data_IF_595601289169
#
_entry.id   IF_595601289169
#
_cell.length_a   1.000
_cell.length_b   1.000
_cell.length_c   1.000
_cell.angle_alpha   90.00
_cell.angle_beta   90.00
_cell.angle_gamma   90.00
#
_symmetry.space_group_name_H-M   'P 1'
#
loop_
_entity.id
_entity.type
_entity.pdbx_description
1 polymer ?
#
# COMPACT_ATOMS: atom_id res chain seq x y z
N UNK A 1 18.33 -11.72 -12.48
CA UNK A 1 17.27 -11.07 -11.61
C UNK A 1 17.00 -11.04 -10.24
N UNK A 2 18.25 -11.57 -9.63
CA UNK A 2 18.13 -11.60 -8.04
C UNK A 2 18.52 -10.38 -7.40
N UNK A 3 19.63 -9.54 -8.56
CA UNK A 3 20.34 -8.40 -8.17
C UNK A 3 19.27 -7.30 -8.62
N UNK A 4 18.48 -7.33 -9.32
CA UNK A 4 17.60 -6.62 -9.74
C UNK A 4 16.30 -6.40 -8.74
N UNK A 5 16.04 -7.57 -8.13
CA UNK A 5 14.69 -7.51 -6.81
C UNK A 5 15.52 -6.69 -5.91
N UNK A 6 16.88 -7.09 -5.72
CA UNK A 6 17.21 -7.11 -4.06
C UNK A 6 17.44 -5.21 -4.07
N UNK A 7 17.45 -4.80 -5.36
CA UNK A 7 17.87 -3.03 -5.53
C UNK A 7 16.23 -2.50 -5.43
N UNK A 8 15.34 -3.11 -6.16
CA UNK A 8 14.09 -2.86 -6.14
C UNK A 8 13.60 -2.90 -4.86
N UNK A 9 13.61 -3.83 -3.84
CA UNK A 9 13.63 -3.93 -2.51
C UNK A 9 14.32 -2.99 -1.60
N UNK A 10 15.51 -2.42 -1.69
CA UNK A 10 16.32 -1.30 -1.21
C UNK A 10 15.79 -0.03 -1.42
N UNK A 11 14.78 0.08 -3.14
CA UNK A 11 14.62 1.50 -3.08
C UNK A 11 12.89 1.80 -2.74
N UNK A 12 12.40 0.62 -2.05
CA UNK A 12 11.00 0.50 -1.48
C UNK A 12 10.90 0.69 -0.08
N UNK A 13 12.17 0.37 0.38
CA UNK A 13 12.57 0.82 1.89
C UNK A 13 13.34 1.91 1.99
N UNK A 14 13.50 2.71 1.23
CA UNK A 14 14.25 3.96 1.40
C UNK A 14 12.75 4.98 1.53
N UNK A 15 12.77 5.69 2.12
CA UNK A 15 11.58 6.57 2.38
C UNK A 15 10.52 6.49 3.02
N UNK A 16 9.15 7.27 2.63
CA UNK A 16 8.01 6.78 2.99
C UNK A 16 7.42 5.68 1.54
N UNK A 17 8.31 5.14 0.65
CA UNK A 17 8.04 4.50 -0.42
C UNK A 17 7.31 3.08 -0.59
N UNK A 18 7.65 2.39 0.55
CA UNK A 18 6.55 0.95 0.99
C UNK A 18 5.10 1.97 1.25
N UNK A 19 5.05 2.73 2.02
CA UNK A 19 3.56 3.38 2.54
C UNK A 19 3.08 4.11 1.07
N UNK A 20 3.67 4.70 0.62
CA UNK A 20 3.20 4.81 -1.05
C UNK A 20 2.76 3.74 -1.79
N UNK A 21 3.61 2.62 -1.66
CA UNK A 21 3.23 1.39 -2.36
C UNK A 21 2.18 0.86 -1.42
N UNK A 22 2.11 0.19 -0.52
CA UNK A 22 0.81 0.05 -0.12
C UNK A 22 -0.75 0.76 -0.58
N UNK A 23 -0.46 1.90 -0.71
CA UNK A 23 -1.48 2.92 -0.85
C UNK A 23 -2.15 2.20 -2.72
N UNK A 24 -1.33 2.59 -3.69
CA UNK A 24 -1.17 2.18 -4.81
C UNK A 24 -1.56 0.62 -4.98
N UNK A 25 -1.58 0.16 -4.30
CA UNK A 25 -1.59 -1.50 -4.82
C UNK A 25 -3.02 -1.95 -3.95
N UNK A 26 -3.33 -0.72 -3.40
CA UNK A 26 -4.47 -1.17 -2.53
C UNK A 26 -5.45 -0.36 -3.86
N UNK A 27 -4.85 0.67 -4.27
CA UNK A 27 -5.98 1.55 -5.40
C UNK A 27 -5.56 0.52 -6.85
N UNK A 28 -4.57 -0.18 -7.13
CA UNK A 28 -4.90 -0.62 -8.58
C UNK A 28 -5.55 -2.22 -8.25
N UNK A 29 -5.66 -3.07 -7.18
CA UNK A 29 -6.21 -3.96 -7.17
C UNK A 29 -7.82 -3.75 -7.10
N UNK A 30 -8.47 -2.63 -6.65
CA UNK A 30 -10.04 -2.62 -6.97
C UNK A 30 -10.28 -1.73 -8.07
N UNK A 31 -9.35 -1.14 -8.92
CA UNK A 31 -9.51 -0.03 -9.86
C UNK A 31 -9.41 -1.28 -11.40
N UNK A 32 -8.46 -2.16 -11.16
CA UNK A 32 -8.49 -2.93 -12.24
C UNK A 32 -9.30 -4.52 -12.46
N UNK A 33 -10.44 -4.60 -11.44
CA UNK A 33 -11.17 -5.63 -11.13
C UNK A 33 -11.41 -6.15 -12.41
N UNK A 34 -11.49 -5.93 -13.74
CA UNK A 34 -10.84 -6.41 -15.31
C UNK A 34 -9.80 -7.18 -15.75
N UNK A 35 -8.80 -7.14 -15.59
CA UNK A 35 -7.76 -7.42 -15.37
C UNK A 35 -7.06 -7.72 -14.26
N UNK A 36 -7.54 -9.25 -13.78
CA UNK A 36 -7.43 -9.68 -12.46
C UNK A 36 -5.79 -9.25 -11.88
N UNK A 37 -5.62 -8.80 -11.34
CA UNK A 37 -4.17 -8.08 -10.80
C UNK A 37 -4.14 -8.77 -9.53
N UNK A 38 -3.12 -9.78 -9.51
CA UNK A 38 -3.04 -11.06 -8.96
C UNK A 38 -2.09 -10.81 -7.89
N UNK A 39 -2.22 -10.65 -6.63
CA UNK A 39 -1.38 -10.37 -5.65
C UNK A 39 -1.00 -11.39 -5.25
N UNK A 40 -0.23 -11.83 -4.10
CA UNK A 40 0.82 -13.37 -3.91
C UNK A 40 -0.86 -13.34 -2.34
N UNK A 41 -1.23 -14.46 -2.14
CA UNK A 41 -1.75 -14.42 -1.01
C UNK A 41 -1.45 -13.97 0.27
N UNK A 42 -0.33 -13.93 0.43
CA UNK A 42 -0.13 -13.48 2.07
C UNK A 42 -0.11 -11.90 1.93
N UNK A 43 0.56 -11.16 0.83
CA UNK A 43 0.27 -9.45 0.52
C UNK A 43 -0.83 -9.47 0.47
N UNK A 44 -2.42 -10.57 0.31
CA UNK A 44 -3.76 -9.70 0.32
C UNK A 44 -4.15 -10.16 1.87
N UNK A 45 -3.72 -11.35 2.97
CA UNK A 45 -3.72 -10.99 4.39
C UNK A 45 -3.43 -9.94 4.55
N UNK A 46 -1.92 -9.37 4.70
CA UNK A 46 -1.63 -8.09 5.34
C UNK A 46 -2.63 -6.96 4.76
N UNK A 47 -2.88 -6.77 3.64
CA UNK A 47 -3.74 -6.02 3.64
C UNK A 47 -4.86 -6.21 4.43
N UNK A 48 -5.62 -6.52 4.31
CA UNK A 48 -7.04 -7.32 5.02
C UNK A 48 -6.69 -7.05 6.24
N UNK A 49 -5.72 -7.79 7.14
CA UNK A 49 -5.64 -7.41 8.38
C UNK A 49 -5.16 -5.88 8.80
N UNK A 50 -4.67 -5.18 8.14
CA UNK A 50 -4.33 -4.14 8.27
C UNK A 50 -5.52 -2.70 7.80
N UNK A 51 -6.40 -3.29 7.16
CA UNK A 51 -7.97 -2.96 7.19
C UNK A 51 -8.78 -3.46 8.00
N UNK A 52 -8.74 -4.29 8.47
CA UNK A 52 -9.52 -4.61 9.65
C UNK A 52 -8.96 -3.87 10.93
N UNK A 53 -7.82 -3.62 11.38
CA UNK A 53 -6.90 -3.14 12.39
C UNK A 53 -7.81 -1.33 12.33
N UNK A 54 -7.52 -0.80 11.18
CA UNK A 54 -8.25 0.33 11.07
C UNK A 54 -9.68 0.93 11.45
N UNK A 55 -10.53 -0.07 10.78
CA UNK A 55 -11.80 0.04 10.91
C UNK A 55 -12.03 -0.58 12.45
N UNK A 56 -11.26 -1.54 13.27
CA UNK A 56 -11.33 -1.56 15.01
C UNK A 56 -11.17 -0.04 15.78
N UNK A 57 -9.98 0.67 15.54
CA UNK A 57 -9.57 1.42 15.90
C UNK A 57 -10.42 2.53 15.74
N UNK A 58 -10.90 3.16 14.69
CA UNK A 58 -12.03 4.18 14.28
C UNK A 58 -13.16 3.47 14.77
N UNK A 59 -13.80 2.51 15.70
CA UNK A 59 -14.98 1.91 16.11
C UNK A 59 -15.10 1.76 17.74
N UNK A 60 -13.48 2.26 18.20
CA UNK A 60 -13.23 1.85 19.52
C UNK A 60 -12.75 3.31 20.25
N UNK A 61 -13.37 3.46 21.41
CA UNK A 61 -12.56 4.83 21.77
C UNK A 61 -11.11 4.29 22.42
N UNK A 62 -10.34 5.20 22.77
CA UNK A 62 -8.75 4.28 22.57
C UNK A 62 -8.80 3.40 24.04
N UNK A 63 -8.40 1.70 23.69
CA UNK A 63 -7.90 1.62 25.25
C UNK A 63 -6.37 1.55 25.48
N UNK A 64 -6.14 1.87 26.67
CA UNK A 64 -5.45 2.67 27.61
C UNK A 64 -3.92 1.78 27.67
N UNK A 65 -3.44 1.03 26.68
CA UNK A 65 -2.49 0.04 26.06
C UNK A 65 -1.51 1.20 24.90
N UNK A 66 -2.05 2.74 25.10
CA UNK A 66 -1.56 3.32 23.48
C UNK A 66 -0.38 3.82 23.58
N UNK A 67 0.43 3.08 23.75
CA UNK A 67 1.89 3.32 22.84
C UNK A 67 1.97 2.27 21.71
N UNK A 68 0.72 2.56 20.87
CA UNK A 68 0.88 1.03 19.33
C UNK A 68 2.43 2.44 18.41
N UNK A 69 3.03 1.74 17.86
CA UNK A 69 3.91 1.97 17.03
C UNK A 69 3.38 3.21 15.98
N UNK A 70 3.72 4.48 15.86
CA UNK A 70 3.79 5.55 14.67
C UNK A 70 3.56 4.61 13.16
N UNK A 71 4.26 4.29 13.06
CA UNK A 71 4.37 3.56 12.28
C UNK A 71 2.97 2.18 11.70
N UNK A 72 2.91 1.79 12.45
CA UNK A 72 1.66 0.73 12.13
C UNK A 72 0.25 1.91 11.89
N UNK A 73 -0.05 2.66 12.46
CA UNK A 73 -0.72 3.76 12.13
C UNK A 73 -0.99 4.15 10.23
N UNK A 74 0.33 4.92 10.40
CA UNK A 74 0.79 5.13 8.49
C UNK A 74 0.59 4.16 7.78
N UNK A 75 0.93 2.76 8.45
CA UNK A 75 0.52 1.65 7.06
C UNK A 75 -0.77 1.72 6.80
N UNK A 76 -1.56 1.84 8.07
CA UNK A 76 -2.70 1.29 8.22
C UNK A 76 -3.98 2.40 6.75
N UNK A 77 -3.34 3.95 7.27
CA UNK A 77 -3.42 5.11 6.78
C UNK A 77 -3.38 5.06 5.18
N UNK A 78 -2.94 4.48 4.72
CA UNK A 78 -2.24 4.05 3.40
C UNK A 78 -3.44 2.95 2.96
N UNK A 79 -3.78 2.11 3.53
CA UNK A 79 -4.17 0.99 2.91
C UNK A 79 -5.84 1.54 2.88
N UNK A 80 -6.30 2.47 3.49
CA UNK A 80 -7.35 3.14 3.43
C UNK A 80 -7.57 3.85 2.67
N UNK A 81 -6.45 5.17 2.43
CA UNK A 81 -6.64 5.73 1.51
C UNK A 81 -6.66 5.25 0.24
N UNK A 82 -5.41 4.18 -0.35
CA UNK A 82 -6.26 3.68 -1.58
C UNK A 82 -7.19 2.87 -1.85
N UNK A 83 -7.75 2.60 -0.43
CA UNK A 83 -9.29 2.28 -0.66
C UNK A 83 -10.29 2.86 -1.25
N UNK A 84 -9.87 3.97 -0.29
CA UNK A 84 -10.86 5.23 -0.48
C UNK A 84 -11.18 5.75 -1.81
N UNK A 85 -10.09 5.98 -2.24
CA UNK A 85 -9.97 6.45 -3.53
C UNK A 85 -10.38 6.00 -4.74
N UNK A 86 -10.47 4.43 -4.48
CA UNK A 86 -11.28 3.79 -5.49
C UNK A 86 -12.81 3.81 -5.46
N UNK A 87 -13.22 4.12 -4.07
CA UNK A 87 -14.84 3.95 -3.57
C UNK A 87 -15.39 5.56 -4.60
N UNK A 88 -14.27 6.59 -4.54
CA UNK A 88 -15.37 7.90 -4.94
C UNK A 88 -14.35 7.95 -6.35
N UNK A 89 -15.46 7.83 -7.54
CA UNK A 89 -15.20 8.34 -8.66
C UNK A 89 -14.72 10.17 -9.10
N UNK A 90 -14.88 10.13 -7.88
CA UNK A 90 -14.53 12.07 -7.73
C UNK A 90 -13.11 12.42 -7.10
N UNK A 91 -12.55 11.16 -6.68
CA UNK A 91 -11.40 11.23 -6.15
C UNK A 91 -10.43 11.22 -6.64
N UNK A 92 -9.36 11.58 -6.67
CA UNK A 92 -8.40 11.71 -7.86
C UNK A 92 -7.03 10.88 -7.67
N UNK A 93 -7.34 9.88 -8.29
CA UNK A 93 -6.11 8.44 -8.66
C UNK A 93 -4.42 9.22 -8.09
N UNK A 94 -4.27 10.06 -7.77
CA UNK A 94 -3.06 10.94 -6.91
C UNK A 94 -3.30 11.31 -5.59
N UNK A 95 -4.21 10.67 -5.12
CA UNK A 95 -4.32 10.93 -3.80
C UNK A 95 -2.99 10.39 -3.11
N UNK A 96 -2.16 8.92 -3.23
CA UNK A 96 -1.39 8.38 -2.74
C UNK A 96 -0.11 9.09 -2.92
N UNK A 97 -0.54 9.56 -4.45
CA UNK A 97 1.25 10.32 -4.59
C UNK A 97 1.34 11.31 -3.59
N UNK A 98 0.10 12.28 -3.95
CA UNK A 98 0.19 13.62 -3.03
C UNK A 98 0.57 13.76 -1.43
N UNK A 99 0.22 12.18 -0.62
CA UNK A 99 0.09 12.22 0.59
C UNK A 99 1.02 11.45 0.71
N UNK A 100 2.18 10.68 -0.12
CA UNK A 100 3.40 10.30 0.54
C UNK A 100 4.39 10.82 -0.86
N UNK A 101 4.25 12.16 -0.83
CA UNK A 101 5.17 12.72 -1.51
C UNK A 101 6.71 12.55 -1.31
N UNK A 102 6.94 12.27 -0.09
CA UNK A 102 8.21 12.10 0.41
C UNK A 102 8.94 11.26 -0.18
N UNK A 103 8.18 9.68 -0.88
CA UNK A 103 8.75 9.01 -1.83
C UNK A 103 8.91 9.41 -3.07
N UNK A 104 10.09 9.87 -3.72
CA UNK A 104 10.92 9.89 -4.66
C UNK A 104 10.44 8.94 -6.29
N UNK A 105 10.33 7.84 -6.19
CA UNK A 105 9.62 7.11 -6.98
C UNK A 105 8.24 7.47 -7.41
N UNK A 106 7.86 7.14 -8.99
CA UNK A 106 6.87 7.40 -9.65
C UNK A 106 5.90 6.52 -9.24
N UNK A 107 4.25 6.49 -9.54
CA UNK A 107 3.72 5.68 -10.26
C UNK A 107 3.34 4.26 -10.30
N UNK A 108 3.98 4.82 -11.67
CA UNK A 108 4.76 3.92 -12.91
C UNK A 108 5.84 2.84 -12.45
N UNK A 109 6.93 3.73 -11.70
CA UNK A 109 8.13 2.87 -11.09
C UNK A 109 7.56 1.77 -9.77
N UNK A 110 6.56 2.34 -9.20
CA UNK A 110 6.47 1.12 -8.17
C UNK A 110 4.87 0.21 -8.71
N UNK A 111 4.76 0.38 -9.52
CA UNK A 111 3.73 -0.58 -10.53
C UNK A 111 4.79 -1.62 -10.97
N UNK A 112 5.80 -0.87 -12.06
CA UNK A 112 6.77 -1.85 -12.70
C UNK A 112 7.75 -2.57 -10.86
N UNK A 113 7.82 -2.08 -10.25
CA UNK A 113 8.37 -2.70 -8.81
C UNK A 113 7.48 -3.79 -8.50
N UNK A 114 6.64 -3.49 -8.14
CA UNK A 114 5.56 -4.65 -7.40
C UNK A 114 5.51 -5.34 -8.80
N UNK A 115 5.66 -5.37 -10.08
CA UNK A 115 5.39 -6.49 -11.25
C UNK A 115 6.40 -7.46 -11.21
N UNK A 116 7.55 -6.88 -10.68
CA UNK A 116 9.30 -6.81 -10.87
C UNK A 116 9.25 -8.51 -9.90
N UNK A 117 9.23 -8.02 -8.52
CA UNK A 117 8.28 -8.90 -7.01
C UNK A 117 7.87 -9.93 -7.16
N UNK A 118 6.76 -9.52 -7.75
CA UNK A 118 5.64 -10.42 -8.31
C UNK A 118 6.16 -11.95 -9.22
N UNK A 119 6.91 -11.25 -9.91
CA UNK A 119 7.19 -12.03 -11.39
C UNK A 119 8.57 -13.18 -10.93
N UNK A 120 9.37 -12.55 -9.81
CA UNK A 120 10.72 -12.82 -8.98
C UNK A 120 9.78 -14.38 -8.20
N UNK A 121 8.30 -14.50 -7.32
CA UNK A 121 8.25 -15.16 -6.41
C UNK A 121 7.23 -16.01 -7.02
N UNK A 122 7.08 -15.75 -8.30
CA UNK A 122 6.41 -16.74 -8.88
C UNK A 122 7.13 -18.08 -9.49
#
# INVERSE_FOLDING_TARGET
>A
MAHTVVNVLKRMDRDECFVKALCLIQLREVSNAAQKYRLPKDLKMILSALKISANRRKSKLPSPDEELSSALVTLEDAVQTGLNACANPHSNTTICEQRYSICPASREDIYAYIDLIYDYFL
#
